data_IF_835943412073
#
_entry.id   IF_835943412073
#
_cell.length_a   1.000
_cell.length_b   1.000
_cell.length_c   1.000
_cell.angle_alpha   90.00
_cell.angle_beta   90.00
_cell.angle_gamma   90.00
#
_symmetry.space_group_name_H-M   'P 1'
#
loop_
_entity.id
_entity.type
_entity.pdbx_description
1 polymer ?
#
# COMPACT_ATOMS: atom_id res chain seq x y z
N UNK A 1 -21.91 0.56 -23.41
CA UNK A 1 -20.97 1.31 -24.50
C UNK A 1 -19.51 1.79 -24.20
N UNK A 2 -19.14 2.63 -25.38
CA UNK A 2 -18.43 2.94 -25.59
C UNK A 2 -17.62 4.52 -24.56
N UNK A 3 -16.63 4.02 -23.75
CA UNK A 3 -16.21 5.28 -22.79
C UNK A 3 -16.46 6.63 -24.14
N UNK A 4 -16.38 7.89 -23.62
CA UNK A 4 -16.80 8.78 -24.43
C UNK A 4 -15.80 10.04 -23.51
N UNK A 5 -15.27 10.71 -24.63
CA UNK A 5 -13.82 11.59 -24.22
C UNK A 5 -15.05 12.95 -23.98
N UNK A 6 -14.79 14.16 -22.81
CA UNK A 6 -15.22 15.09 -22.61
C UNK A 6 -14.68 16.22 -22.54
N UNK A 7 -14.68 17.58 -23.29
CA UNK A 7 -13.89 18.38 -22.87
C UNK A 7 -14.38 19.81 -21.73
N UNK A 8 -15.64 18.95 -21.04
CA UNK A 8 -16.01 19.67 -20.22
C UNK A 8 -15.99 18.90 -18.71
N UNK A 9 -15.94 19.32 -17.41
CA UNK A 9 -16.07 18.61 -16.45
C UNK A 9 -17.13 17.74 -15.92
N UNK A 10 -18.44 17.79 -17.17
CA UNK A 10 -19.05 17.28 -17.03
C UNK A 10 -19.85 16.90 -18.39
N UNK A 11 -20.53 15.53 -18.56
CA UNK A 11 -21.47 15.43 -19.78
C UNK A 11 -22.37 16.45 -19.77
N UNK A 12 -23.08 16.83 -21.07
CA UNK A 12 -24.34 17.82 -21.34
C UNK A 12 -25.52 16.78 -21.01
N UNK A 13 -26.19 17.48 -20.46
CA UNK A 13 -27.49 16.67 -19.35
C UNK A 13 -27.14 15.77 -18.67
N UNK A 14 -26.14 16.30 -18.32
CA UNK A 14 -26.07 14.83 -17.09
C UNK A 14 -27.07 14.71 -15.58
N UNK A 15 -27.06 13.54 -15.44
CA UNK A 15 -27.89 13.90 -13.83
C UNK A 15 -27.11 13.45 -12.84
N UNK A 16 -26.25 14.75 -12.40
CA UNK A 16 -25.29 14.41 -11.08
C UNK A 16 -25.61 13.60 -10.14
N UNK A 17 -26.98 13.95 -9.16
CA UNK A 17 -27.24 12.86 -8.45
C UNK A 17 -26.62 11.48 -8.98
N UNK A 18 -26.84 11.38 -9.77
CA UNK A 18 -26.60 9.63 -10.41
C UNK A 18 -25.08 9.33 -11.07
N UNK A 19 -24.19 10.51 -10.69
CA UNK A 19 -22.77 11.02 -11.28
C UNK A 19 -21.77 10.65 -10.52
N UNK A 20 -20.90 9.50 -10.47
CA UNK A 20 -19.91 9.39 -9.72
C UNK A 20 -18.20 10.20 -10.51
N UNK A 21 -17.66 11.09 -9.74
CA UNK A 21 -17.05 11.82 -10.20
C UNK A 21 -15.52 11.16 -9.49
N UNK A 22 -14.33 10.56 -10.72
CA UNK A 22 -12.92 9.80 -10.00
C UNK A 22 -12.25 10.42 -10.24
N UNK A 23 -11.58 11.29 -9.59
CA UNK A 23 -10.20 12.02 -9.85
C UNK A 23 -9.14 11.30 -9.88
N UNK A 24 -7.96 11.44 -10.93
CA UNK A 24 -7.05 10.72 -11.05
C UNK A 24 -5.90 11.71 -11.41
N UNK A 25 -5.75 11.76 -9.69
CA UNK A 25 -4.29 12.48 -9.76
C UNK A 25 -2.93 12.31 -9.57
N UNK A 26 -2.83 10.78 -10.11
CA UNK A 26 -1.70 10.27 -9.52
C UNK A 26 -1.36 9.49 -11.09
N UNK A 27 -0.24 8.49 -11.07
CA UNK A 27 0.07 7.65 -12.40
C UNK A 27 0.44 6.46 -11.77
N UNK A 28 -0.48 5.78 -12.88
CA UNK A 28 -1.00 5.62 -14.22
C UNK A 28 -2.05 5.44 -13.56
N UNK A 29 -3.08 5.41 -14.37
CA UNK A 29 -4.56 5.09 -14.49
C UNK A 29 -4.69 3.44 -14.63
N UNK A 30 -5.33 2.81 -13.83
CA UNK A 30 -4.93 1.38 -13.86
C UNK A 30 -6.27 0.75 -13.39
N UNK A 31 -6.27 -0.75 -13.32
CA UNK A 31 -7.54 -2.15 -13.15
C UNK A 31 -7.79 -1.07 -11.92
N UNK A 32 -7.06 -0.72 -10.53
CA UNK A 32 -7.43 -0.52 -8.92
C UNK A 32 -8.54 0.78 -9.59
N UNK A 33 -8.40 2.05 -10.52
CA UNK A 33 -9.31 3.19 -10.35
C UNK A 33 -10.56 2.28 -10.77
N UNK A 34 -10.59 1.63 -11.47
CA UNK A 34 -11.84 1.02 -11.92
C UNK A 34 -12.46 0.01 -10.60
N UNK A 35 -11.49 -1.15 -9.92
CA UNK A 35 -12.20 -1.15 -8.85
C UNK A 35 -12.54 -0.26 -7.33
N UNK A 36 -12.08 0.56 -7.72
CA UNK A 36 -12.58 1.74 -6.44
C UNK A 36 -13.81 2.18 -7.23
N UNK A 37 -14.40 2.59 -8.22
CA UNK A 37 -15.31 3.04 -8.54
C UNK A 37 -16.27 2.31 -9.03
N UNK A 38 -16.34 0.35 -9.07
CA UNK A 38 -17.04 -0.48 -9.02
C UNK A 38 -17.60 -0.70 -7.67
N UNK A 39 -16.48 -0.95 -6.47
CA UNK A 39 -17.30 -0.36 -5.19
C UNK A 39 -18.00 0.97 -5.04
N UNK A 40 -17.80 1.65 -5.48
CA UNK A 40 -18.86 2.84 -5.54
C UNK A 40 -20.10 2.55 -5.94
N UNK A 41 -20.30 2.15 -7.13
CA UNK A 41 -21.07 1.64 -7.77
C UNK A 41 -21.94 0.62 -7.37
N UNK A 42 -21.22 -0.42 -6.78
CA UNK A 42 -21.53 -1.39 -5.82
C UNK A 42 -22.73 -1.22 -4.98
N UNK A 43 -22.05 0.26 -3.75
CA UNK A 43 -22.60 0.96 -2.65
C UNK A 43 -24.08 1.62 -3.35
N UNK A 44 -23.73 2.27 -4.32
CA UNK A 44 -24.94 3.23 -4.41
C UNK A 44 -25.58 2.84 -5.94
N UNK A 45 -26.72 1.88 -5.62
CA UNK A 45 -27.33 1.31 -7.12
C UNK A 45 -27.63 2.79 -7.96
N UNK A 46 -28.03 3.55 -7.47
CA UNK A 46 -28.59 4.74 -8.21
C UNK A 46 -27.59 5.41 -9.31
N UNK A 47 -26.39 5.40 -9.22
CA UNK A 47 -25.45 5.86 -9.78
C UNK A 47 -25.31 5.18 -11.17
N UNK A 48 -25.55 5.91 -12.66
CA UNK A 48 -25.84 5.38 -13.57
C UNK A 48 -24.58 5.90 -14.59
N UNK A 49 -23.89 6.87 -13.77
CA UNK A 49 -22.33 7.34 -14.62
C UNK A 49 -21.40 7.67 -14.08
N UNK A 50 -20.25 7.24 -14.48
CA UNK A 50 -18.50 7.44 -13.75
C UNK A 50 -17.89 8.70 -14.75
N UNK A 51 -17.33 9.69 -14.61
CA UNK A 51 -16.32 10.69 -14.90
C UNK A 51 -15.16 10.68 -14.32
N UNK A 52 -14.35 9.80 -14.84
CA UNK A 52 -12.61 9.82 -14.64
C UNK A 52 -12.10 11.75 -14.71
N UNK A 53 -11.57 12.15 -13.91
CA UNK A 53 -11.16 13.44 -14.23
C UNK A 53 -9.63 13.15 -14.07
N UNK A 54 -8.77 13.52 -15.22
CA UNK A 54 -7.57 13.09 -15.80
C UNK A 54 -7.09 14.85 -14.95
N UNK A 55 -5.63 14.04 -14.71
CA UNK A 55 -5.17 15.78 -14.21
C UNK A 55 -4.18 16.01 -15.00
N UNK A 56 -3.99 17.46 -15.35
CA UNK A 56 -3.35 17.78 -16.36
C UNK A 56 -1.60 17.64 -16.46
N UNK A 57 -0.97 16.79 -15.18
CA UNK A 57 0.33 16.41 -14.66
C UNK A 57 1.02 17.82 -13.92
N UNK A 58 0.43 18.92 -13.73
CA UNK A 58 0.37 19.75 -12.90
C UNK A 58 0.27 19.65 -11.39
N UNK A 59 0.59 18.76 -10.30
CA UNK A 59 0.11 18.51 -8.88
C UNK A 59 0.47 19.60 -7.73
N UNK A 60 -0.13 19.85 -6.78
CA UNK A 60 -0.02 20.42 -5.48
C UNK A 60 1.38 20.31 -5.13
N UNK A 61 0.82 18.51 -4.97
CA UNK A 61 2.03 17.85 -3.77
C UNK A 61 3.43 17.70 -4.75
N UNK A 62 3.98 18.12 -3.73
CA UNK A 62 5.93 18.18 -4.36
C UNK A 62 6.45 16.85 -4.71
N UNK A 63 6.15 15.93 -3.86
CA UNK A 63 6.22 14.27 -4.23
C UNK A 63 5.66 13.96 -5.67
N UNK A 64 4.97 14.69 -6.48
CA UNK A 64 4.10 14.42 -7.67
C UNK A 64 4.94 15.26 -8.66
N UNK A 65 5.79 15.92 -8.51
CA UNK A 65 6.06 17.35 -9.33
C UNK A 65 7.00 16.55 -10.50
N UNK A 66 7.62 15.24 -10.13
CA UNK A 66 8.62 14.78 -11.11
C UNK A 66 8.42 13.68 -12.00
N UNK A 67 7.18 13.08 -11.38
CA UNK A 67 6.64 11.69 -11.99
C UNK A 67 5.22 11.76 -12.40
N UNK A 68 4.96 12.82 -13.03
CA UNK A 68 3.54 12.96 -13.58
C UNK A 68 3.97 12.77 -15.54
N UNK A 69 3.71 11.66 -15.68
CA UNK A 69 3.50 11.40 -16.95
C UNK A 69 2.81 12.35 -17.32
N UNK A 70 3.05 12.63 -19.13
CA UNK A 70 2.46 13.81 -20.31
C UNK A 70 0.92 13.44 -20.05
N UNK A 71 0.15 14.65 -20.23
CA UNK A 71 -1.30 14.28 -20.18
C UNK A 71 -2.45 13.75 -21.58
N UNK A 72 -1.06 13.96 -22.64
CA UNK A 72 -1.83 12.80 -23.93
C UNK A 72 -1.51 11.43 -23.52
N UNK A 73 -0.38 10.47 -22.73
CA UNK A 73 -0.34 9.50 -22.45
C UNK A 73 -0.89 9.29 -21.41
N UNK A 74 -1.44 9.80 -20.34
CA UNK A 74 -2.69 9.68 -19.25
C UNK A 74 -3.57 9.67 -20.09
N UNK A 75 -4.17 10.23 -20.69
CA UNK A 75 -5.46 9.92 -21.98
C UNK A 75 -5.66 8.85 -21.99
N UNK A 76 -4.22 8.35 -23.17
CA UNK A 76 -4.44 6.86 -24.07
C UNK A 76 -4.16 5.94 -22.71
N UNK A 77 -3.60 5.88 -22.02
CA UNK A 77 -4.13 4.97 -20.92
C UNK A 77 -5.35 4.43 -20.47
N UNK A 78 -6.03 6.13 -20.44
CA UNK A 78 -7.44 5.67 -19.43
C UNK A 78 -8.01 5.27 -20.81
N UNK A 79 -7.79 5.38 -22.23
CA UNK A 79 -8.70 4.86 -22.78
C UNK A 79 -8.73 3.56 -23.21
N UNK A 80 -7.13 2.99 -23.42
CA UNK A 80 -6.87 1.79 -23.60
C UNK A 80 -7.78 0.66 -22.56
N UNK A 81 -7.41 1.41 -20.83
CA UNK A 81 -7.95 0.84 -19.42
C UNK A 81 -9.57 0.53 -20.37
N UNK A 82 -10.22 1.96 -19.92
CA UNK A 82 -11.71 1.49 -20.56
C UNK A 82 -11.92 0.48 -21.95
N UNK A 83 -11.37 0.94 -22.72
CA UNK A 83 -11.60 0.03 -24.31
C UNK A 83 -11.21 -1.71 -23.79
N UNK A 84 -10.56 -1.93 -23.02
CA UNK A 84 -10.12 -2.93 -22.61
C UNK A 84 -11.05 -3.45 -21.12
N UNK A 85 -12.28 -2.90 -20.88
CA UNK A 85 -13.68 -3.85 -20.18
C UNK A 85 -14.77 -4.20 -21.33
N UNK A 86 -15.17 -3.62 -22.23
CA UNK A 86 -15.55 -3.85 -23.06
C UNK A 86 -15.16 -5.57 -24.17
N UNK A 87 -14.08 -5.53 -23.93
CA UNK A 87 -13.69 -6.67 -24.94
C UNK A 87 -14.23 -7.91 -23.87
N UNK A 88 -14.53 -9.23 -24.60
CA UNK A 88 -14.81 -10.47 -23.87
C UNK A 88 -13.78 -10.98 -22.99
N UNK A 89 -12.38 -10.98 -23.49
CA UNK A 89 -11.36 -11.76 -22.94
C UNK A 89 -9.79 -10.53 -22.96
N UNK A 90 -9.61 -10.99 -22.19
CA UNK A 90 -8.08 -10.79 -21.82
C UNK A 90 -7.77 -9.91 -20.92
N UNK A 91 -8.70 -9.17 -20.64
CA UNK A 91 -8.81 -8.02 -18.77
C UNK A 91 -9.18 -8.70 -17.70
N UNK A 92 -7.53 -8.62 -17.07
CA UNK A 92 -7.47 -9.61 -15.78
C UNK A 92 -8.79 -8.98 -14.74
N UNK A 93 -9.50 -7.79 -15.07
CA UNK A 93 -10.94 -7.70 -14.10
C UNK A 93 -12.10 -8.66 -14.64
N UNK A 94 -12.01 -8.93 -15.93
CA UNK A 94 -12.87 -9.49 -16.67
C UNK A 94 -12.62 -11.13 -16.00
N UNK A 95 -11.29 -11.56 -16.39
CA UNK A 95 -11.03 -12.96 -16.22
C UNK A 95 -11.68 -13.13 -14.27
N UNK A 96 -11.26 -12.29 -13.91
CA UNK A 96 -11.62 -12.51 -12.41
C UNK A 96 -13.19 -12.71 -12.10
N UNK A 97 -13.71 -11.45 -13.06
CA UNK A 97 -15.48 -11.44 -13.17
C UNK A 97 -15.70 -12.83 -12.94
N UNK A 98 -15.53 -13.35 -14.43
CA UNK A 98 -15.73 -14.26 -15.16
C UNK A 98 -16.03 -16.04 -14.40
N UNK A 99 -14.40 -16.21 -13.50
CA UNK A 99 -14.67 -17.11 -12.32
C UNK A 99 -15.27 -17.02 -11.58
N UNK A 100 -15.69 -15.44 -10.99
CA UNK A 100 -16.59 -15.68 -9.69
C UNK A 100 -18.24 -16.19 -9.89
N UNK A 101 -17.90 -15.15 -11.50
CA UNK A 101 -19.74 -15.38 -12.01
C UNK A 101 -20.78 -14.34 -12.01
N UNK A 102 -19.74 -13.02 -11.20
CA UNK A 102 -20.38 -12.30 -11.30
C UNK A 102 -20.14 -10.89 -12.56
N UNK A 103 -21.33 -10.11 -12.58
CA UNK A 103 -20.94 -8.57 -13.87
C UNK A 103 -20.81 -7.66 -12.94
N UNK A 104 -19.59 -7.65 -13.70
CA UNK A 104 -19.12 -5.48 -12.70
C UNK A 104 -20.32 -4.88 -13.46
N UNK A 105 -20.82 -3.71 -12.23
CA UNK A 105 -21.58 -2.84 -12.31
C UNK A 105 -21.10 -2.05 -13.26
N UNK A 106 -19.57 -1.54 -13.33
CA UNK A 106 -18.80 -0.87 -14.81
C UNK A 106 -19.59 -0.80 -15.89
N UNK A 107 -19.56 -2.06 -16.63
CA UNK A 107 -20.31 -2.68 -17.78
C UNK A 107 -21.55 -1.70 -18.26
N UNK A 108 -22.58 -1.31 -17.26
CA UNK A 108 -23.65 -1.54 -16.96
C UNK A 108 -24.02 -0.23 -17.13
N UNK A 109 -22.93 1.04 -16.78
CA UNK A 109 -23.42 2.39 -16.48
C UNK A 109 -22.47 2.96 -17.80
N UNK A 110 -22.79 4.74 -18.08
CA UNK A 110 -21.90 5.32 -18.90
C UNK A 110 -20.42 5.70 -18.25
N UNK A 111 -19.84 5.76 -19.03
CA UNK A 111 -18.20 5.66 -18.86
C UNK A 111 -17.65 7.08 -19.33
N UNK A 112 -17.14 8.06 -18.67
CA UNK A 112 -16.94 9.53 -19.36
C UNK A 112 -15.09 9.57 -19.08
N UNK A 113 -14.35 10.44 -19.79
CA UNK A 113 -13.16 10.90 -19.40
C UNK A 113 -13.08 12.31 -19.89
N UNK A 114 -12.82 12.98 -18.93
CA UNK A 114 -12.53 14.31 -18.99
C UNK A 114 -11.67 14.50 -19.11
N UNK A 115 -11.14 15.59 -19.97
CA UNK A 115 -9.97 15.96 -20.23
C UNK A 115 -9.88 17.86 -20.15
N UNK A 116 -11.20 17.99 -19.59
CA UNK A 116 -11.16 19.70 -18.72
C UNK A 116 -10.02 20.38 -18.19
N UNK A 117 -8.93 19.81 -17.72
CA UNK A 117 -7.92 20.11 -16.65
C UNK A 117 -6.95 20.50 -17.99
N UNK A 118 -7.16 19.73 -18.83
CA UNK A 118 -5.91 19.91 -19.86
C UNK A 118 -5.93 21.14 -20.59
N UNK A 119 -6.50 22.10 -20.46
CA UNK A 119 -6.94 23.34 -21.06
C UNK A 119 -5.93 24.29 -20.03
N UNK A 120 -5.09 23.94 -18.86
CA UNK A 120 -4.61 24.74 -17.49
C UNK A 120 -3.15 24.14 -18.12
N UNK A 121 -2.24 25.38 -18.18
CA UNK A 121 -1.03 24.98 -17.88
C UNK A 121 -0.36 25.12 -16.63
N UNK A 122 -1.20 25.67 -15.80
CA UNK A 122 -0.96 25.90 -14.58
C UNK A 122 -1.61 24.71 -13.38
N UNK A 123 -0.70 24.91 -12.08
CA UNK A 123 -1.57 23.94 -11.14
C UNK A 123 -2.98 23.68 -11.12
N UNK A 124 -3.53 22.09 -10.91
CA UNK A 124 -5.22 22.23 -10.56
C UNK A 124 -5.43 21.12 -9.11
N UNK A 125 -5.96 21.74 -8.14
CA UNK A 125 -6.14 21.00 -7.27
C UNK A 125 -7.56 20.43 -7.39
N UNK A 126 -7.66 19.50 -6.26
CA UNK A 126 -8.95 18.79 -6.59
C UNK A 126 -10.02 19.65 -6.15
N UNK A 127 -10.36 20.89 -5.32
CA UNK A 127 -11.06 21.61 -5.10
C UNK A 127 -11.73 23.06 -6.20
N UNK A 128 -10.62 22.83 -7.30
CA UNK A 128 -10.67 23.67 -8.42
C UNK A 128 -11.27 22.40 -9.28
N UNK A 129 -11.46 21.17 -9.20
CA UNK A 129 -12.39 20.20 -10.07
C UNK A 129 -13.76 20.12 -9.77
N UNK A 130 -14.14 20.53 -8.69
CA UNK A 130 -15.10 20.41 -7.74
C UNK A 130 -15.84 21.90 -8.14
N UNK A 131 -15.10 22.88 -8.11
CA UNK A 131 -15.80 23.95 -8.40
C UNK A 131 -15.92 24.09 -9.75
N UNK A 132 -15.62 23.49 -10.46
CA UNK A 132 -15.77 23.63 -12.22
C UNK A 132 -17.13 22.50 -12.17
N UNK A 133 -16.71 21.76 -11.55
CA UNK A 133 -17.88 20.92 -11.83
C UNK A 133 -19.42 21.72 -11.19
N UNK A 134 -19.11 22.36 -9.78
CA UNK A 134 -20.31 23.01 -9.15
C UNK A 134 -20.69 24.34 -9.90
N UNK A 135 -19.87 25.24 -10.96
CA UNK A 135 -20.06 26.15 -11.82
C UNK A 135 -20.97 25.35 -13.15
N UNK A 136 -20.50 24.32 -13.66
CA UNK A 136 -21.52 23.72 -14.49
C UNK A 136 -22.55 23.28 -13.78
N UNK A 137 -22.41 23.03 -13.03
CA UNK A 137 -24.08 23.13 -12.04
C UNK A 137 -25.05 23.57 -11.98
N UNK A 138 -24.58 24.68 -11.50
CA UNK A 138 -25.40 25.52 -10.76
C UNK A 138 -25.89 26.79 -11.63
N UNK A 139 -25.51 26.76 -13.39
CA UNK A 139 -26.98 27.48 -14.12
C UNK A 139 -27.96 27.34 -14.18
N UNK A 140 -28.09 26.12 -13.79
CA UNK A 140 -29.95 25.64 -13.24
C UNK A 140 -29.98 25.29 -11.83
N UNK A 141 -31.33 25.98 -11.23
CA UNK A 141 -31.83 26.64 -9.94
C UNK A 141 -31.98 25.32 -9.28
N UNK A 142 -32.52 24.27 -9.55
CA UNK A 142 -33.00 22.67 -8.74
C UNK A 142 -31.60 22.16 -8.28
N UNK A 143 -30.05 22.94 -8.98
CA UNK A 143 -29.28 21.76 -8.07
C UNK A 143 -28.24 22.09 -7.21
N UNK A 144 -28.63 23.44 -6.88
CA UNK A 144 -27.74 24.34 -5.70
C UNK A 144 -27.67 23.89 -4.00
N UNK A 145 -28.72 22.96 -3.96
CA UNK A 145 -28.09 22.56 -2.63
C UNK A 145 -27.84 20.64 -3.05
N UNK A 146 -27.36 20.83 -4.20
CA UNK A 146 -26.55 18.91 -4.40
C UNK A 146 -25.18 19.26 -3.69
N UNK A 147 -24.88 18.05 -3.33
CA UNK A 147 -23.16 17.51 -3.41
C UNK A 147 -22.46 16.83 -4.89
N UNK A 148 -21.69 17.22 -5.06
CA UNK A 148 -20.89 16.03 -5.98
C UNK A 148 -20.48 15.42 -5.32
N UNK A 149 -20.59 14.32 -6.24
CA UNK A 149 -20.17 12.96 -5.26
C UNK A 149 -18.78 12.43 -6.29
N UNK A 150 -17.65 12.20 -4.80
CA UNK A 150 -16.47 12.66 -5.44
C UNK A 150 -15.77 11.12 -4.68
N UNK A 151 -15.20 10.44 -5.27
CA UNK A 151 -14.44 8.95 -5.03
C UNK A 151 -12.97 9.68 -4.84
N UNK A 152 -12.62 8.68 -3.04
CA UNK A 152 -11.51 9.43 -2.66
C UNK A 152 -11.15 8.24 -1.67
N UNK A 153 -9.94 8.25 -1.90
CA UNK A 153 -8.65 6.98 -0.81
C UNK A 153 -8.80 7.99 0.27
N UNK A 154 -8.97 6.59 1.61
CA UNK A 154 -8.62 6.98 2.69
C UNK A 154 -7.08 7.30 3.03
N UNK A 155 -6.29 7.60 1.86
CA UNK A 155 -4.80 8.23 1.63
C UNK A 155 -4.95 9.49 2.09
N UNK A 156 -6.06 10.16 0.75
CA UNK A 156 -5.75 11.06 0.51
C UNK A 156 -6.99 12.01 2.01
N UNK A 157 -7.79 11.53 2.36
CA UNK A 157 -8.10 12.13 3.25
C UNK A 157 -7.16 12.26 4.67
N UNK A 158 -6.39 11.51 4.75
CA UNK A 158 -5.04 12.15 5.25
C UNK A 158 -4.47 12.80 5.67
N UNK A 159 -3.79 12.79 3.82
CA UNK A 159 -3.15 13.98 3.27
C UNK A 159 -3.86 15.48 3.16
N UNK A 160 -5.27 15.41 3.41
CA UNK A 160 -5.67 16.58 3.49
C UNK A 160 -5.95 17.33 5.05
N UNK A 161 -5.23 16.92 5.72
CA UNK A 161 -4.72 17.37 6.82
C UNK A 161 -3.48 18.18 6.97
N UNK A 162 -2.69 17.85 6.04
CA UNK A 162 -1.52 18.85 5.48
C UNK A 162 -2.11 20.25 4.49
N UNK A 163 -2.20 21.60 5.92
CA UNK A 163 -1.85 22.83 5.46
C UNK A 163 -1.80 23.20 3.56
N UNK A 164 -0.32 22.23 3.31
CA UNK A 164 0.48 22.95 2.17
C UNK A 164 -0.34 21.99 0.92
N UNK A 165 -0.84 21.07 1.02
CA UNK A 165 -1.86 20.31 0.18
C UNK A 165 -3.37 21.01 0.11
N UNK A 166 -4.35 21.20 1.24
CA UNK A 166 -5.07 22.24 1.52
C UNK A 166 -5.57 22.73 2.65
N UNK A 167 -5.63 24.16 2.50
CA UNK A 167 -5.68 25.32 3.51
C UNK A 167 -7.10 25.08 4.41
N UNK A 168 -7.34 25.64 4.97
CA UNK A 168 -8.55 25.12 5.94
C UNK A 168 -9.79 26.07 5.20
N UNK A 169 -9.46 27.52 4.02
CA UNK A 169 -10.71 27.79 3.73
C UNK A 169 -11.32 26.13 2.63
N UNK A 170 -10.01 26.00 1.97
CA UNK A 170 -10.03 24.55 1.25
C UNK A 170 -10.76 23.65 1.17
N UNK A 171 -11.01 23.17 2.81
CA UNK A 171 -11.58 22.25 3.05
C UNK A 171 -12.84 22.63 3.83
N UNK A 172 -13.58 24.32 3.90
CA UNK A 172 -14.76 24.67 3.76
C UNK A 172 -15.25 24.21 2.85
N UNK A 173 -14.55 25.13 2.16
CA UNK A 173 -15.42 24.84 0.18
C UNK A 173 -15.60 23.45 0.08
N UNK A 174 -14.91 22.58 0.26
CA UNK A 174 -15.22 21.02 -0.20
C UNK A 174 -16.03 20.57 0.63
N UNK A 175 -16.36 21.03 2.31
CA UNK A 175 -17.70 20.50 3.06
C UNK A 175 -18.71 21.00 2.82
N UNK A 176 -18.84 21.97 1.34
CA UNK A 176 -20.22 22.73 1.35
C UNK A 176 -20.39 22.29 -0.41
N UNK A 177 -19.36 21.68 -0.88
CA UNK A 177 -19.59 21.50 -2.45
C UNK A 177 -19.71 19.95 -2.90
N UNK A 178 -19.08 19.27 -1.84
CA UNK A 178 -18.81 17.50 -2.19
C UNK A 178 -19.51 16.88 -0.94
N UNK A 179 -19.75 15.35 -1.45
CA UNK A 179 -19.50 14.26 -0.37
C UNK A 179 -18.47 13.56 -1.01
N UNK A 180 -18.29 12.73 0.07
CA UNK A 180 -16.72 12.42 -0.54
C UNK A 180 -17.01 10.81 -0.05
N UNK A 181 -17.16 10.05 -1.22
CA UNK A 181 -17.10 8.43 -0.87
C UNK A 181 -15.40 7.94 -0.84
N UNK A 182 -15.12 7.45 0.14
CA UNK A 182 -14.32 7.32 1.22
C UNK A 182 -13.72 5.65 0.86
N UNK A 183 -12.72 5.63 -0.01
CA UNK A 183 -12.15 3.92 -0.41
C UNK A 183 -11.35 3.53 1.22
N UNK A 184 -12.09 2.61 2.08
CA UNK A 184 -10.87 2.41 2.86
C UNK A 184 -9.72 1.94 2.43
N UNK A 185 -8.37 2.26 2.78
CA UNK A 185 -7.45 1.64 2.83
C UNK A 185 -6.98 0.85 4.13
N UNK A 186 -6.29 -0.63 3.71
CA UNK A 186 -5.81 -0.75 4.56
C UNK A 186 -4.28 0.00 5.73
N UNK A 187 -4.37 -0.14 6.91
CA UNK A 187 -3.08 0.41 7.78
C UNK A 187 -3.47 1.83 7.93
N UNK A 188 -4.50 2.56 7.22
CA UNK A 188 -5.33 4.26 7.31
C UNK A 188 -6.17 4.05 8.16
N UNK A 189 -6.00 5.16 8.90
CA UNK A 189 -7.01 5.45 9.62
C UNK A 189 -7.83 6.89 9.15
N UNK A 190 -9.33 6.62 8.99
CA UNK A 190 -10.35 7.25 8.18
C UNK A 190 -10.42 8.31 9.59
N UNK A 191 -10.43 9.26 9.34
CA UNK A 191 -10.17 10.73 10.55
C UNK A 191 -11.88 11.57 10.20
N UNK A 192 -12.54 11.89 11.09
CA UNK A 192 -14.12 12.00 10.43
C UNK A 192 -14.03 13.90 11.14
N UNK A 193 -13.03 14.41 11.36
CA UNK A 193 -12.64 16.00 11.93
C UNK A 193 -11.73 16.09 11.99
N UNK A 194 -11.35 17.21 10.99
CA UNK A 194 -10.33 18.07 10.63
C UNK A 194 -9.76 19.46 12.17
N UNK A 195 -9.06 19.82 11.67
CA UNK A 195 -8.22 21.27 12.86
C UNK A 195 -9.90 21.43 13.04
N UNK A 196 -9.81 22.35 14.32
CA UNK A 196 -10.92 23.26 14.38
C UNK A 196 -12.37 22.67 14.54
N UNK A 197 -12.68 21.50 14.31
CA UNK A 197 -14.26 20.76 14.78
C UNK A 197 -14.76 21.13 13.30
N UNK A 198 -14.16 21.54 11.70
CA UNK A 198 -14.59 20.94 10.32
C UNK A 198 -14.67 19.49 10.52
N UNK A 199 -15.74 19.33 9.21
CA UNK A 199 -15.92 17.71 8.97
C UNK A 199 -16.77 17.77 7.94
N UNK A 200 -16.11 16.70 7.21
CA UNK A 200 -15.89 16.78 5.52
C UNK A 200 -17.28 15.47 5.51
N UNK A 201 -18.78 15.81 4.51
CA UNK A 201 -19.65 14.63 4.62
C UNK A 201 -18.71 13.89 3.60
N UNK A 202 -19.17 12.49 4.42
CA UNK A 202 -18.04 11.27 3.97
C UNK A 202 -19.23 10.32 4.20
N UNK A 203 -19.06 9.28 3.13
CA UNK A 203 -19.36 7.88 3.14
C UNK A 203 -18.54 7.02 3.02
N UNK A 204 -18.22 6.26 4.28
CA UNK A 204 -17.26 5.08 4.00
C UNK A 204 -17.50 4.23 3.33
N UNK A 205 -17.34 3.75 1.91
CA UNK A 205 -17.17 2.35 1.14
C UNK A 205 -16.92 1.05 1.60
N UNK A 206 -17.84 0.46 2.44
CA UNK A 206 -17.61 -0.75 2.52
C UNK A 206 -17.00 -2.41 1.53
N UNK A 207 -16.20 -2.47 1.70
CA UNK A 207 -15.34 -3.32 1.00
C UNK A 207 -15.75 -4.90 0.69
N UNK A 208 -16.59 -5.15 1.07
CA UNK A 208 -17.15 -6.49 1.41
C UNK A 208 -17.98 -6.95 0.47
N UNK A 209 -18.80 -5.41 -0.20
CA UNK A 209 -19.20 -5.47 -1.04
C UNK A 209 -18.48 -5.91 -2.58
N UNK A 210 -16.99 -5.69 -2.67
CA UNK A 210 -16.31 -6.42 -3.73
C UNK A 210 -16.23 -7.77 -3.61
N UNK A 211 -16.12 -8.82 -4.49
CA UNK A 211 -15.25 -9.91 -4.78
C UNK A 211 -14.11 -10.42 -4.15
N UNK A 212 -14.03 -11.08 -3.12
CA UNK A 212 -12.54 -11.51 -2.30
C UNK A 212 -11.43 -11.09 -3.65
N UNK A 213 -11.53 -11.59 -4.50
CA UNK A 213 -10.34 -11.90 -5.84
C UNK A 213 -10.09 -10.25 -5.76
N UNK A 214 -11.18 -9.23 -5.66
CA UNK A 214 -11.56 -7.97 -6.43
C UNK A 214 -10.53 -6.89 -5.46
N UNK A 215 -10.54 -7.59 -3.98
CA UNK A 215 -10.54 -6.69 -2.94
C UNK A 215 -9.01 -6.60 -2.54
N UNK A 216 -7.86 -7.42 -3.23
CA UNK A 216 -6.52 -7.09 -2.91
C UNK A 216 -6.38 -5.39 -4.28
N UNK A 217 -6.68 -5.03 -5.37
CA UNK A 217 -6.80 -3.93 -5.76
C UNK A 217 -7.49 -2.80 -4.50
N UNK A 218 -7.49 -2.69 -3.82
CA UNK A 218 -7.66 -1.84 -2.17
C UNK A 218 -6.49 -1.29 -1.88
N UNK A 219 -5.14 -2.39 -1.88
CA UNK A 219 -4.36 -2.17 -1.66
C UNK A 219 -3.71 -1.59 -2.14
N UNK A 220 -3.75 -1.51 -3.95
CA UNK A 220 -2.83 -0.46 -4.62
C UNK A 220 -2.95 0.56 -5.13
N UNK A 221 -2.63 1.78 -4.91
CA UNK A 221 -2.46 3.45 -4.85
C UNK A 221 -1.35 3.46 -6.12
N UNK A 222 -1.53 4.81 -6.09
CA UNK A 222 -0.90 5.45 -7.61
C UNK A 222 0.58 5.68 -6.53
N UNK A 223 0.41 6.31 -5.63
CA UNK A 223 1.92 6.32 -4.65
C UNK A 223 2.43 4.49 -4.83
N UNK A 224 2.04 3.74 -4.44
CA UNK A 224 2.72 2.46 -4.27
C UNK A 224 3.55 2.47 -5.59
N UNK A 225 2.31 2.55 -6.78
CA UNK A 225 2.55 2.02 -8.28
C UNK A 225 4.21 2.75 -8.54
N UNK A 226 3.93 4.42 -8.55
CA UNK A 226 4.84 4.93 -8.73
C UNK A 226 6.35 4.42 -8.11
N UNK A 227 6.69 4.30 -6.36
CA UNK A 227 7.48 3.66 -6.15
C UNK A 227 8.20 2.27 -6.26
N UNK A 228 6.97 1.56 -6.75
CA UNK A 228 7.70 0.12 -7.38
C UNK A 228 8.04 0.22 -8.62
N UNK A 229 7.18 1.25 -9.75
CA UNK A 229 8.11 1.28 -10.71
C UNK A 229 9.48 2.20 -10.63
N UNK A 230 9.54 3.33 -10.10
CA UNK A 230 11.27 3.89 -9.77
C UNK A 230 12.14 2.40 -9.28
N UNK A 231 11.69 1.40 -9.00
CA UNK A 231 12.53 -0.02 -8.10
C UNK A 231 12.72 -0.77 -9.47
N UNK A 232 12.01 -0.78 -10.13
CA UNK A 232 11.72 -1.52 -11.54
C UNK A 232 10.66 -2.75 -11.58
N UNK A 233 9.63 -2.78 -10.20
CA UNK A 233 9.24 -3.64 -10.17
C UNK A 233 7.69 -3.50 -11.01
N UNK A 234 7.89 -5.20 -11.74
CA UNK A 234 6.94 -4.80 -12.57
C UNK A 234 5.17 -5.58 -11.93
N UNK A 235 3.96 -4.68 -12.38
CA UNK A 235 3.06 -4.87 -11.67
C UNK A 235 1.76 -5.30 -12.95
N UNK A 236 2.53 -6.16 -14.03
CA UNK A 236 1.26 -6.05 -15.34
C UNK A 236 0.07 -6.94 -15.05
N UNK A 237 -0.26 -7.62 -14.12
CA UNK A 237 -1.43 -7.81 -13.43
C UNK A 237 -2.23 -7.02 -13.11
N UNK A 238 -2.00 -5.92 -12.90
CA UNK A 238 -2.55 -4.92 -12.41
C UNK A 238 -2.69 -3.31 -12.86
N UNK A 239 -2.12 -2.73 -13.74
CA UNK A 239 -1.90 -2.18 -14.75
C UNK A 239 -2.11 -2.53 -16.53
N UNK A 240 -2.56 -1.97 -17.31
CA UNK A 240 -2.81 -1.40 -18.50
C UNK A 240 -1.70 -2.20 -19.23
N UNK A 241 -1.97 -3.00 -20.31
CA UNK A 241 -0.51 -3.04 -20.95
C UNK A 241 0.27 -1.81 -21.80
N UNK A 242 1.60 -1.62 -21.63
CA UNK A 242 2.63 -0.82 -21.92
C UNK A 242 2.45 0.55 -21.04
N UNK A 243 1.67 0.74 -19.81
CA UNK A 243 1.35 1.66 -19.02
C UNK A 243 2.85 1.74 -17.59
N UNK A 244 3.29 0.85 -17.64
CA UNK A 244 4.64 0.38 -17.38
C UNK A 244 6.14 1.29 -18.01
N UNK A 245 5.75 0.31 -19.40
CA UNK A 245 6.72 0.84 -20.56
C UNK A 245 7.17 2.51 -20.76
N UNK A 246 5.76 3.26 -20.89
CA UNK A 246 5.56 4.20 -20.71
C UNK A 246 6.01 5.38 -19.51
N UNK A 247 5.83 4.40 -18.07
CA UNK A 247 6.13 5.26 -16.73
C UNK A 247 7.90 4.97 -17.05
N UNK A 248 8.46 3.44 -17.53
CA UNK A 248 10.16 3.62 -17.48
C UNK A 248 10.62 4.33 -17.95
N UNK A 249 10.20 4.57 -19.67
CA UNK A 249 10.93 5.52 -20.40
C UNK A 249 10.56 6.99 -19.63
N UNK A 250 9.44 7.17 -19.32
CA UNK A 250 9.70 8.67 -18.95
C UNK A 250 10.03 9.14 -17.59
N UNK A 251 10.35 7.96 -16.60
CA UNK A 251 11.36 7.85 -15.16
C UNK A 251 12.64 7.76 -15.74
N UNK A 252 13.01 6.85 -16.49
CA UNK A 252 14.17 6.43 -16.95
C UNK A 252 14.86 7.79 -18.03
N UNK A 253 14.61 7.90 -18.78
CA UNK A 253 15.05 9.13 -19.72
C UNK A 253 15.15 10.66 -18.34
N UNK A 254 14.59 10.72 -17.19
CA UNK A 254 15.35 11.57 -16.45
C UNK A 254 16.56 11.69 -15.58
N UNK A 255 17.16 9.96 -15.69
CA UNK A 255 18.08 10.14 -15.21
C UNK A 255 19.60 10.77 -15.57
N UNK A 256 19.16 10.94 -16.97
CA UNK A 256 20.41 11.54 -17.42
C UNK A 256 20.51 12.79 -17.50
N UNK A 257 19.79 13.87 -16.86
CA UNK A 257 19.66 15.85 -16.36
C UNK A 257 19.09 15.76 -14.98
N UNK A 258 19.90 15.64 -13.83
CA UNK A 258 19.99 16.27 -12.70
C UNK A 258 20.77 15.97 -11.91
N UNK A 259 21.94 16.02 -11.22
CA UNK A 259 22.38 15.64 -9.68
C UNK A 259 21.70 15.84 -8.49
N UNK A 260 20.26 16.11 -8.47
CA UNK A 260 19.84 16.50 -7.46
C UNK A 260 18.29 15.65 -7.34
N UNK A 261 17.53 15.07 -7.67
CA UNK A 261 16.21 14.89 -7.64
C UNK A 261 16.30 13.21 -6.87
N UNK A 262 16.32 13.11 -5.62
CA UNK A 262 15.48 11.45 -4.86
C UNK A 262 14.37 11.12 -5.16
N UNK A 263 14.36 9.49 -5.72
CA UNK A 263 13.18 9.12 -6.04
C UNK A 263 11.95 9.38 -5.21
N UNK A 264 10.79 9.02 -5.54
CA UNK A 264 9.61 8.63 -4.04
C UNK A 264 10.03 7.86 -3.50
N UNK A 265 10.61 6.20 -4.00
CA UNK A 265 10.97 5.25 -3.27
C UNK A 265 12.26 5.28 -2.73
N UNK A 266 13.16 5.75 -3.20
CA UNK A 266 14.24 6.74 -2.59
C UNK A 266 14.03 6.96 -1.19
N UNK A 267 13.30 8.10 -0.85
CA UNK A 267 12.79 8.75 -0.14
C UNK A 267 12.29 7.73 1.40
N UNK A 268 11.46 6.73 0.19
CA UNK A 268 10.90 6.16 1.57
C UNK A 268 11.47 5.02 2.45
N UNK A 269 12.56 4.46 1.27
CA UNK A 269 13.74 3.44 1.90
C UNK A 269 14.28 4.51 3.06
N UNK A 270 14.50 5.68 3.15
CA UNK A 270 15.42 6.36 3.93
C UNK A 270 14.45 6.62 4.89
N UNK A 271 13.44 7.17 5.00
CA UNK A 271 12.57 7.11 6.24
C UNK A 271 12.27 5.47 6.96
N UNK A 272 11.79 4.52 6.23
CA UNK A 272 12.16 3.00 6.67
C UNK A 272 13.74 2.85 7.56
N UNK A 273 14.69 2.95 6.52
CA UNK A 273 16.24 2.67 7.23
C UNK A 273 15.79 3.61 8.72
N UNK A 274 15.84 4.95 8.65
CA UNK A 274 14.98 5.74 10.10
C UNK A 274 14.59 4.76 11.06
N UNK A 275 13.68 4.56 11.02
CA UNK A 275 12.56 3.68 11.49
C UNK A 275 13.02 2.52 12.33
N UNK A 276 14.10 1.74 11.11
CA UNK A 276 14.42 0.94 11.65
C UNK A 276 15.56 0.88 12.54
N UNK A 277 16.41 2.19 12.49
CA UNK A 277 18.00 2.33 13.39
C UNK A 277 17.45 2.75 14.49
N UNK A 278 15.88 3.74 14.59
CA UNK A 278 15.22 4.02 15.98
C UNK A 278 15.06 2.88 16.88
N UNK A 279 14.08 1.86 16.07
CA UNK A 279 13.41 0.52 17.26
C UNK A 279 15.18 -0.05 17.18
N UNK A 280 16.12 -0.19 16.87
CA UNK A 280 17.78 -0.97 16.54
C UNK A 280 18.20 -0.31 18.01
N UNK A 281 18.15 0.98 17.86
CA UNK A 281 18.66 1.59 19.26
C UNK A 281 18.14 1.51 20.62
N UNK A 282 16.76 1.30 20.56
CA UNK A 282 16.18 1.02 21.30
C UNK A 282 15.92 -0.44 22.26
N UNK A 283 16.29 -1.05 21.09
CA UNK A 283 16.78 -2.71 21.29
C UNK A 283 17.43 -2.93 22.21
N UNK A 284 18.54 -2.30 21.44
CA UNK A 284 20.28 -2.19 21.43
C UNK A 284 20.26 -1.63 23.12
N UNK A 285 19.50 -0.74 23.14
CA UNK A 285 19.48 0.29 24.93
C UNK A 285 18.97 -0.71 26.34
N UNK A 286 17.66 -1.39 25.22
CA UNK A 286 17.18 -2.43 26.74
C UNK A 286 18.28 -3.17 27.02
N UNK A 287 18.82 -4.12 26.01
CA UNK A 287 19.60 -4.92 26.33
C UNK A 287 20.81 -4.77 27.06
N UNK A 288 21.18 -3.30 26.57
CA UNK A 288 22.42 -3.06 27.40
C UNK A 288 22.37 -2.38 28.66
N UNK A 289 21.87 -2.09 28.97
CA UNK A 289 21.05 -1.79 30.17
C UNK A 289 21.05 -3.02 31.85
N UNK A 290 20.60 -4.02 30.82
CA UNK A 290 20.65 -5.24 31.78
C UNK A 290 22.36 -5.61 32.27
N UNK A 291 22.46 -6.75 33.49
CA UNK A 291 23.65 -6.66 34.14
C UNK A 291 24.09 -7.78 33.43
N UNK A 292 23.12 -8.64 33.29
CA UNK A 292 23.22 -9.97 32.17
C UNK A 292 22.03 -9.86 30.76
N UNK A 293 22.83 -9.57 30.30
CA UNK A 293 22.06 -9.44 28.51
C UNK A 293 21.49 -10.75 28.33
N UNK A 294 20.22 -11.11 27.70
CA UNK A 294 20.25 -12.63 26.67
C UNK A 294 20.83 -12.66 26.03
N UNK A 295 21.67 -13.86 25.10
CA UNK A 295 22.46 -14.19 24.40
C UNK A 295 21.43 -14.25 23.13
N UNK A 296 21.14 -13.38 21.89
CA UNK A 296 19.92 -13.89 20.95
C UNK A 296 20.58 -13.91 19.55
N UNK A 297 20.10 -15.01 18.98
CA UNK A 297 20.34 -15.81 17.86
C UNK A 297 18.81 -15.17 16.78
N UNK A 298 19.28 -14.80 15.81
CA UNK A 298 18.48 -14.34 14.49
C UNK A 298 18.52 -15.82 13.36
N UNK A 299 17.08 -15.77 13.61
CA UNK A 299 17.10 -16.92 11.85
C UNK A 299 15.88 -15.75 11.48
N UNK A 300 16.55 -15.88 9.89
CA UNK A 300 16.13 -15.15 8.41
C UNK A 300 15.75 -15.67 7.62
N UNK A 301 14.77 -15.18 6.94
CA UNK A 301 14.39 -15.31 5.49
C UNK A 301 14.30 -14.90 4.70
N UNK A 302 13.36 -13.56 4.24
CA UNK A 302 13.03 -12.53 3.41
C UNK A 302 13.55 -11.17 4.11
N UNK A 303 13.30 -11.03 5.45
CA UNK A 303 14.13 -9.61 5.88
C UNK A 303 15.32 -9.89 5.51
N UNK A 304 16.16 -11.12 4.98
CA UNK A 304 17.49 -11.03 4.46
C UNK A 304 18.45 -10.67 4.56
N UNK A 305 18.83 -10.91 6.78
CA UNK A 305 19.85 -10.14 7.23
C UNK A 305 19.70 -8.85 7.85
N UNK A 306 18.93 -8.55 7.67
CA UNK A 306 18.31 -6.65 7.90
C UNK A 306 18.28 -6.54 10.02
N UNK A 307 17.37 -7.81 10.08
CA UNK A 307 17.10 -7.93 11.65
C UNK A 307 18.57 -7.90 12.56
N UNK A 308 19.25 -9.13 12.30
CA UNK A 308 20.86 -8.93 12.54
C UNK A 308 21.82 -7.68 12.77
N UNK A 309 21.63 -7.53 11.32
CA UNK A 309 22.86 -6.18 10.73
C UNK A 309 22.32 -4.78 11.28
N UNK A 310 20.81 -4.64 11.47
CA UNK A 310 20.53 -3.34 11.95
C UNK A 310 21.31 -3.15 13.32
N UNK A 311 21.33 -4.04 14.17
CA UNK A 311 22.09 -4.74 16.02
C UNK A 311 23.10 -4.61 15.73
N UNK A 312 23.89 -5.63 14.63
CA UNK A 312 26.01 -5.72 14.64
C UNK A 312 26.17 -4.18 14.26
N UNK A 313 25.54 -3.13 13.40
CA UNK A 313 26.09 -2.39 13.18
C UNK A 313 25.91 -1.18 14.47
N UNK A 314 25.73 -1.43 15.74
CA UNK A 314 25.02 -0.71 16.57
C UNK A 314 26.56 -1.37 17.40
N UNK A 315 27.48 0.08 18.47
CA UNK A 315 28.65 -0.10 19.41
C UNK A 315 28.25 -1.40 20.16
N UNK A 316 29.15 -2.30 20.45
CA UNK A 316 28.77 -3.64 21.59
C UNK A 316 27.65 -4.47 21.53
N UNK A 317 26.85 -4.72 20.36
CA UNK A 317 25.98 -5.56 20.01
C UNK A 317 26.52 -7.17 20.59
N UNK A 318 28.03 -7.16 20.02
CA UNK A 318 28.83 -8.75 20.60
C UNK A 318 28.20 -9.04 22.14
N UNK A 319 28.08 -8.23 23.39
CA UNK A 319 27.22 -8.42 24.40
C UNK A 319 25.67 -9.40 24.34
N UNK A 320 24.80 -9.36 23.28
CA UNK A 320 24.03 -10.09 23.02
C UNK A 320 23.68 -10.50 22.13
N UNK A 321 24.46 -9.80 20.89
CA UNK A 321 24.25 -10.89 19.57
C UNK A 321 24.92 -11.91 19.63
N UNK A 322 24.45 -13.18 19.69
CA UNK A 322 25.38 -14.40 18.95
C UNK A 322 25.54 -14.72 18.18
N UNK A 323 24.66 -14.63 17.00
CA UNK A 323 24.82 -14.96 15.54
C UNK A 323 23.72 -14.62 14.89
N UNK A 324 23.40 -15.15 13.50
CA UNK A 324 22.51 -15.22 12.63
C UNK A 324 22.64 -16.14 11.70
N UNK A 325 21.03 -16.53 10.93
CA UNK A 325 21.78 -17.09 9.94
C UNK A 325 20.34 -16.86 9.22
N UNK A 326 20.79 -16.74 7.62
CA UNK A 326 19.57 -16.35 6.44
C UNK A 326 19.21 -17.28 5.63
N UNK A 327 18.01 -18.09 6.34
CA UNK A 327 17.65 -19.66 5.44
C UNK A 327 16.60 -19.32 4.35
N UNK A 328 17.53 -18.59 3.47
CA UNK A 328 16.61 -18.28 2.33
C UNK A 328 15.95 -19.21 1.28
N UNK A 329 16.47 -19.97 1.17
CA UNK A 329 16.77 -21.24 0.18
C UNK A 329 15.76 -22.28 1.06
N UNK A 330 15.08 -23.06 0.44
CA UNK A 330 14.38 -24.10 0.93
C UNK A 330 15.47 -25.13 1.36
N UNK A 331 16.18 -25.59 1.10
CA UNK A 331 17.63 -26.34 1.21
C UNK A 331 18.25 -25.64 2.40
N UNK A 332 18.30 -25.09 2.44
CA UNK A 332 18.48 -24.17 3.66
C UNK A 332 17.55 -24.17 4.71
N UNK A 333 16.37 -24.49 4.99
CA UNK A 333 15.40 -24.50 5.81
C UNK A 333 15.73 -26.17 6.29
N UNK A 334 15.34 -26.77 5.27
CA UNK A 334 15.30 -28.55 5.21
C UNK A 334 16.73 -28.94 6.07
N UNK A 335 17.84 -28.34 5.70
CA UNK A 335 18.94 -28.79 6.76
C UNK A 335 19.02 -28.12 8.09
N UNK A 336 18.52 -26.84 8.36
CA UNK A 336 17.94 -26.71 9.46
C UNK A 336 17.36 -27.07 10.26
N UNK A 337 16.07 -27.91 9.71
CA UNK A 337 14.91 -28.51 10.79
C UNK A 337 15.63 -30.40 10.81
N UNK A 338 16.20 -30.14 9.18
CA UNK A 338 16.85 -32.11 9.80
C UNK A 338 15.30 -32.94 8.71
N UNK A 339 14.70 -31.94 8.43
CA UNK A 339 13.65 -33.11 7.20
C UNK A 339 13.58 -32.24 6.20
N UNK A 340 13.07 -32.71 5.01
CA UNK A 340 12.61 -31.85 3.44
C UNK A 340 11.17 -31.65 3.72
N UNK A 341 11.23 -30.53 3.09
CA UNK A 341 9.56 -29.68 2.86
C UNK A 341 8.61 -30.46 1.90
N UNK A 342 7.91 -31.12 2.01
CA UNK A 342 6.85 -31.59 0.97
C UNK A 342 6.46 -30.27 0.25
N UNK A 343 6.45 -31.11 -0.96
CA UNK A 343 5.83 -30.60 -2.47
C UNK A 343 4.53 -29.51 -1.95
N UNK A 344 3.89 -30.22 -0.91
CA UNK A 344 2.20 -29.13 -0.78
C UNK A 344 2.65 -28.37 0.26
N UNK A 345 3.65 -28.37 1.18
CA UNK A 345 3.60 -28.00 2.27
C UNK A 345 4.44 -26.16 1.92
N UNK A 346 3.27 -25.21 2.59
CA UNK A 346 3.58 -24.22 2.37
C UNK A 346 4.68 -23.89 3.05
N UNK A 347 6.19 -22.73 1.96
CA UNK A 347 6.84 -22.52 2.62
C UNK A 347 6.60 -21.19 3.47
N UNK A 348 5.44 -20.48 4.08
CA UNK A 348 4.97 -19.82 4.89
C UNK A 348 4.17 -19.87 5.69
N UNK A 349 4.24 -20.28 6.94
CA UNK A 349 3.54 -20.61 7.56
C UNK A 349 4.17 -20.93 9.20
N UNK A 350 3.39 -20.68 10.50
CA UNK A 350 3.78 -20.48 11.44
C UNK A 350 4.24 -21.93 12.22
N UNK A 351 3.52 -23.19 11.70
CA UNK A 351 4.47 -24.02 12.00
C UNK A 351 5.53 -24.01 11.64
N UNK A 352 6.39 -24.30 10.10
CA UNK A 352 7.61 -24.24 9.91
C UNK A 352 8.68 -23.32 10.13
N UNK A 353 7.82 -22.16 11.05
CA UNK A 353 8.67 -20.82 11.15
C UNK A 353 9.21 -21.23 12.99
N UNK A 354 8.12 -22.29 13.49
CA UNK A 354 8.39 -22.67 15.03
C UNK A 354 9.32 -23.61 14.91
N UNK A 355 8.87 -24.52 13.73
CA UNK A 355 10.34 -25.91 14.33
C UNK A 355 11.74 -25.03 13.75
N UNK A 356 12.00 -24.09 12.22
CA UNK A 356 13.21 -23.24 12.30
C UNK A 356 13.53 -22.58 13.72
N UNK A 357 12.82 -22.04 13.73
CA UNK A 357 13.24 -21.43 15.22
C UNK A 357 13.66 -22.51 16.89
N UNK A 358 12.84 -23.02 16.90
CA UNK A 358 13.13 -24.22 17.34
C UNK A 358 14.46 -25.24 17.34
N UNK A 359 14.64 -25.38 16.39
CA UNK A 359 15.87 -26.12 14.94
C UNK A 359 17.16 -25.12 15.68
N UNK A 360 16.84 -23.83 15.35
CA UNK A 360 18.19 -23.00 15.73
C UNK A 360 18.17 -22.62 17.24
N UNK A 361 17.19 -22.43 18.35
CA UNK A 361 17.61 -22.44 19.47
C UNK A 361 18.16 -24.10 20.06
N UNK A 362 18.00 -24.89 19.36
CA UNK A 362 18.87 -26.60 19.80
C UNK A 362 20.26 -26.36 19.16
N UNK A 363 20.14 -25.52 18.28
CA UNK A 363 22.10 -25.86 17.56
C UNK A 363 22.71 -24.98 18.04
N UNK A 364 21.96 -23.96 18.70
CA UNK A 364 22.97 -22.85 19.37
C UNK A 364 23.08 -22.58 21.02
N UNK A 365 23.89 -21.92 21.79
CA UNK A 365 23.54 -21.58 23.19
C UNK A 365 23.41 -20.36 23.33
N UNK A 366 22.06 -19.99 22.48
CA UNK A 366 21.31 -18.83 23.02
C UNK A 366 20.55 -18.79 23.86
N UNK A 367 20.20 -17.61 24.16
CA UNK A 367 19.58 -17.76 25.20
C UNK A 367 17.42 -17.37 25.17
N UNK A 368 17.96 -16.79 23.49
CA UNK A 368 16.43 -16.18 22.65
C UNK A 368 17.01 -16.97 20.95
N UNK A 369 16.10 -17.56 20.45
CA UNK A 369 15.78 -17.49 18.71
C UNK A 369 14.91 -16.41 18.49
N UNK A 370 15.72 -15.09 17.81
CA UNK A 370 14.30 -14.26 16.86
C UNK A 370 14.16 -15.00 14.95
N UNK A 371 13.26 -16.03 15.46
CA UNK A 371 12.73 -16.27 13.76
C UNK A 371 11.73 -15.34 12.92
N UNK A 372 12.20 -14.92 11.90
CA UNK A 372 11.65 -14.17 10.75
C UNK A 372 11.46 -15.04 9.38
N UNK A 373 10.22 -15.85 9.48
CA UNK A 373 10.02 -16.13 7.96
C UNK A 373 8.75 -15.21 7.22
N UNK A 374 9.24 -14.79 5.82
CA UNK A 374 7.89 -14.01 4.90
C UNK A 374 8.10 -14.18 3.45
N UNK A 375 7.01 -13.56 3.24
CA UNK A 375 7.09 -13.44 1.42
C UNK A 375 6.88 -11.85 1.10
N UNK A 376 8.59 -11.21 1.32
CA UNK A 376 8.62 -9.80 0.43
C UNK A 376 7.92 -9.64 -1.13
N UNK A 377 7.77 -10.48 -1.88
CA UNK A 377 7.05 -9.86 -3.28
C UNK A 377 8.15 -9.71 -3.82
N UNK A 378 7.33 -9.06 -4.88
CA UNK A 378 6.03 -8.68 -5.55
C UNK A 378 5.01 -9.91 -5.51
N UNK A 379 3.68 -9.41 -5.85
CA UNK A 379 2.89 -10.43 -6.42
C UNK A 379 3.25 -10.21 -7.48
N UNK A 380 3.33 -11.70 -7.85
CA UNK A 380 3.96 -12.47 -9.55
C UNK A 380 2.50 -12.01 -10.40
N UNK A 381 1.58 -11.67 -9.63
CA UNK A 381 0.02 -11.50 -10.25
C UNK A 381 -0.57 -13.03 -10.97
N UNK A 382 0.21 -14.41 -10.29
CA UNK A 382 -1.00 -15.26 -10.46
C UNK A 382 -1.81 -15.47 -9.02
N UNK A 383 -2.87 -16.15 -9.15
CA UNK A 383 -3.75 -15.99 -8.21
C UNK A 383 -3.04 -17.27 -7.28
N UNK A 384 -2.39 -17.86 -7.35
CA UNK A 384 -1.38 -19.19 -7.05
C UNK A 384 -1.21 -18.62 -5.08
N UNK A 385 -0.27 -17.64 -4.82
CA UNK A 385 0.17 -16.84 -3.62
C UNK A 385 -0.55 -15.37 -3.30
N UNK A 386 -1.16 -15.20 -2.53
CA UNK A 386 -1.56 -13.89 -1.74
C UNK A 386 -0.95 -13.83 -1.11
N UNK A 387 -0.06 -14.20 -0.52
CA UNK A 387 0.88 -13.83 0.53
C UNK A 387 1.95 -12.81 0.77
N UNK A 388 1.78 -12.14 -0.05
CA UNK A 388 2.99 -11.10 -0.39
C UNK A 388 2.68 -9.69 0.89
N UNK A 389 3.75 -9.79 1.53
CA UNK A 389 3.71 -8.91 2.68
C UNK A 389 3.60 -9.37 3.87
N UNK A 390 3.48 -11.08 3.85
CA UNK A 390 2.89 -11.81 5.07
C UNK A 390 4.40 -12.34 5.53
N UNK A 391 4.57 -11.80 7.09
CA UNK A 391 6.22 -12.93 7.56
C UNK A 391 5.26 -13.17 9.19
N UNK A 392 5.92 -14.63 9.56
CA UNK A 392 5.74 -15.15 10.67
C UNK A 392 6.68 -14.94 11.05
N UNK A 393 6.64 -14.05 12.55
CA UNK A 393 7.84 -13.81 13.70
C UNK A 393 7.81 -14.56 14.47
N UNK A 394 8.99 -15.59 15.17
CA UNK A 394 8.66 -16.46 16.15
C UNK A 394 9.46 -16.08 17.19
N UNK A 395 9.06 -16.00 18.23
CA UNK A 395 10.37 -15.64 19.29
C UNK A 395 10.22 -16.54 20.36
N UNK A 396 11.66 -17.57 20.22
CA UNK A 396 11.82 -18.38 21.26
C UNK A 396 12.75 -18.17 22.55
N UNK A 397 12.43 -18.55 23.81
CA UNK A 397 13.04 -18.51 25.09
C UNK A 397 13.37 -19.72 25.66
N UNK A 398 14.53 -19.15 26.41
CA UNK A 398 14.86 -20.67 26.90
C UNK A 398 13.95 -20.07 28.70
N UNK A 399 13.32 -21.64 28.95
CA UNK A 399 12.71 -21.31 30.57
C UNK A 399 13.16 -21.91 31.12
N UNK A 400 13.32 -21.68 32.54
CA UNK A 400 13.61 -22.02 33.71
C UNK A 400 12.74 -23.51 34.45
N UNK A 401 11.60 -23.64 33.09
CA UNK A 401 10.65 -24.77 34.07
C UNK A 401 11.36 -25.98 33.00
N UNK A 402 11.49 -27.21 33.88
CA UNK A 402 11.63 -28.01 32.92
C UNK A 402 11.08 -28.99 32.55
N UNK A 403 9.49 -28.91 32.17
CA UNK A 403 8.55 -29.47 31.89
C UNK A 403 8.07 -29.06 30.61
N UNK A 404 8.43 -27.51 30.49
CA UNK A 404 8.69 -26.92 29.03
C UNK A 404 9.79 -26.05 29.12
N UNK A 405 11.15 -26.58 28.36
CA UNK A 405 12.13 -25.21 28.62
C UNK A 405 12.05 -24.44 27.43
N UNK A 406 11.01 -24.32 26.73
CA UNK A 406 10.80 -23.10 26.11
C UNK A 406 9.81 -22.49 26.01
N UNK A 407 9.51 -21.25 25.92
CA UNK A 407 8.33 -20.43 26.20
C UNK A 407 8.29 -19.65 24.36
N UNK A 408 7.34 -19.66 23.59
CA UNK A 408 7.19 -19.75 22.11
C UNK A 408 5.65 -18.58 22.36
N UNK A 409 6.27 -17.05 21.53
CA UNK A 409 5.77 -16.21 20.99
C UNK A 409 5.25 -16.29 19.54
N UNK A 410 4.52 -16.10 18.70
CA UNK A 410 4.34 -16.07 17.79
C UNK A 410 3.32 -14.62 17.21
N UNK A 411 3.62 -14.17 16.03
CA UNK A 411 3.33 -12.60 15.49
C UNK A 411 2.64 -12.77 13.69
N UNK A 412 2.02 -12.59 13.58
CA UNK A 412 1.69 -12.67 11.75
C UNK A 412 1.98 -11.24 11.28
N UNK A 413 2.87 -10.55 11.26
CA UNK A 413 2.78 -9.18 10.35
C UNK A 413 2.33 -9.30 9.13
N UNK A 414 1.16 -8.58 8.42
CA UNK A 414 0.56 -8.43 7.18
C UNK A 414 0.72 -6.89 7.08
N UNK A 415 1.55 -6.52 6.06
CA UNK A 415 2.13 -5.87 4.91
C UNK A 415 1.14 -5.42 3.73
N UNK A 416 1.21 -4.05 3.09
CA UNK A 416 0.20 -4.14 1.95
C UNK A 416 0.92 -5.10 0.74
N UNK A 417 0.43 -5.54 0.41
CA UNK A 417 1.48 -6.56 -0.64
C UNK A 417 1.82 -5.86 -1.69
N UNK A 418 1.97 -4.53 -2.24
CA UNK A 418 2.28 -4.23 -3.59
C UNK A 418 3.91 -3.26 -3.04
N UNK A 419 3.58 -3.07 -1.58
CA UNK A 419 5.13 -2.40 -1.38
C UNK A 419 6.24 -3.40 -2.43
N UNK A 420 7.35 -2.44 -2.24
CA UNK A 420 8.29 -2.82 -3.19
C UNK A 420 9.12 -4.18 -2.24
N UNK A 421 10.36 -5.45 -2.51
CA UNK A 421 10.85 -6.38 -1.87
C UNK A 421 11.26 -5.13 -0.84
N UNK A 422 12.42 -4.64 -1.13
CA UNK A 422 13.01 -3.67 -0.01
C UNK A 422 12.21 -2.97 1.10
N UNK A 423 10.99 -2.50 1.03
CA UNK A 423 10.26 -1.69 1.47
C UNK A 423 9.83 -2.82 2.88
N UNK A 424 9.43 -4.24 2.31
CA UNK A 424 9.07 -5.25 3.23
C UNK A 424 9.89 -5.91 3.80
N UNK A 425 10.88 -6.08 3.10
CA UNK A 425 12.55 -6.49 4.10
C UNK A 425 12.56 -5.32 5.26
N UNK A 426 12.55 -4.20 5.39
CA UNK A 426 13.18 -3.26 6.23
C UNK A 426 11.79 -3.37 7.32
N UNK A 427 10.31 -3.56 6.56
CA UNK A 427 9.49 -3.66 7.53
C UNK A 427 9.18 -4.60 8.33
N UNK A 428 9.31 -5.92 8.00
CA UNK A 428 9.70 -7.06 8.41
C UNK A 428 11.01 -7.17 9.77
N UNK A 429 11.64 -6.83 9.35
CA UNK A 429 12.78 -6.00 10.08
C UNK A 429 12.28 -5.36 11.40
N UNK A 430 11.71 -4.13 11.04
CA UNK A 430 11.04 -3.29 12.11
C UNK A 430 10.30 -3.62 12.94
N UNK A 431 9.30 -4.69 12.85
CA UNK A 431 8.00 -5.56 13.22
C UNK A 431 8.87 -6.60 14.22
N UNK A 432 9.87 -7.47 13.45
CA UNK A 432 10.93 -8.30 14.48
C UNK A 432 11.26 -7.82 15.68
N UNK A 433 11.98 -6.29 15.51
CA UNK A 433 12.62 -5.70 16.51
C UNK A 433 11.75 -5.19 17.65
N UNK A 434 10.57 -5.02 17.31
CA UNK A 434 9.36 -4.72 18.15
C UNK A 434 8.46 -5.17 19.22
N UNK A 435 8.26 -6.91 18.31
CA UNK A 435 8.26 -7.94 19.36
C UNK A 435 9.38 -8.04 19.61
N UNK A 436 10.38 -8.21 19.84
CA UNK A 436 11.72 -8.23 20.79
C UNK A 436 12.26 -7.53 21.79
N UNK A 437 11.29 -6.32 21.47
CA UNK A 437 11.32 -4.79 22.52
C UNK A 437 10.23 -4.67 23.15
N UNK A 438 9.23 -4.97 22.53
CA UNK A 438 7.83 -5.71 23.80
C UNK A 438 7.78 -6.88 24.95
N UNK A 439 9.13 -7.77 24.36
CA UNK A 439 9.03 -8.90 25.02
C UNK A 439 10.69 -8.47 26.54
N UNK A 440 11.42 -7.81 25.69
CA UNK A 440 12.27 -7.52 26.81
C UNK A 440 11.50 -6.25 27.90
N UNK A 441 10.31 -5.88 27.13
CA UNK A 441 10.04 -4.81 28.67
C UNK A 441 9.25 -5.14 29.65
N UNK A 442 8.59 -6.36 29.18
CA UNK A 442 7.42 -7.45 30.09
C UNK A 442 8.48 -8.24 31.38
N UNK A 443 9.39 -8.05 30.96
CA UNK A 443 10.91 -8.70 32.00
C UNK A 443 11.33 -7.87 32.14
N UNK A 444 11.23 -6.89 32.89
CA UNK A 444 12.07 -5.83 33.58
C UNK A 444 13.84 -6.37 33.92
N UNK A 445 14.94 -5.40 33.65
CA UNK A 445 16.20 -6.62 34.82
C UNK A 445 16.08 -6.70 36.25
N UNK A 446 16.38 -7.62 36.88
CA UNK A 446 15.93 -8.04 38.29
C UNK A 446 16.86 -6.75 38.98
N UNK A 447 16.26 -5.94 39.62
CA UNK A 447 16.45 -5.18 40.44
C UNK A 447 16.36 -5.81 41.94
N UNK A 448 17.71 -6.77 42.06
CA UNK A 448 18.26 -7.08 43.30
C UNK A 448 18.42 -6.02 44.03
N UNK A 449 18.90 -5.67 45.40
CA UNK A 449 19.20 -5.07 46.02
C UNK A 449 20.53 -4.86 46.64
#
# INVERSE_FOLDING_TARGET
MNPRIIESPCPENADFRNTLFVPITGNPAGYHHLVLAELALRQRPELSKVVYLLSNGHHPDPFKRSVTLPKDIRLQLMQDLLESLLQSYGNRLIVISDHVGEILRLRQVELFVSSSEFKRDHQVRLLDNVKNIGTALWSDSEYKSQRIQVLVGSDLINRMRDPQIFSETDLQEMSNLAELLVVPRPGERIVATFAEGLSLKQKILDPDLLPMALKSYLNLSSTIIRRAVCFRQQLPAYLPDKAIEHLEEHLGGSVSKKIAEVSEWEVRIQELERDLLEISLKVSRQLFERKNPPKIYFLETSAGGRIAGSLIGLPGSSKFVLGSQVAYANSTKEQLIGRFLGQHESSLSEELTKEMALAAMRNTEANMVLAENGMAGPPDGTLRSNKNGVCHLVLVKKSELTEQPYETIHEVVQENPFFTKQEHQIRFAISALELLSRQLVLYPPSISH
#
